data_IF_574472977227
#
_entry.id   IF_574472977227
#
_cell.length_a   1.000
_cell.length_b   1.000
_cell.length_c   1.000
_cell.angle_alpha   90.00
_cell.angle_beta   90.00
_cell.angle_gamma   90.00
#
_symmetry.space_group_name_H-M   'P 1'
#
loop_
_entity.id
_entity.type
_entity.pdbx_description
1 polymer ?
#
# COMPACT_ATOMS: atom_id res chain seq x y z
N UNK A 1 -14.42 -24.90 -2.55
CA UNK A 1 -13.33 -24.78 -2.44
C UNK A 1 -12.12 -26.16 -2.60
N UNK A 2 -12.10 -26.21 -4.11
CA UNK A 2 -11.20 -27.38 -4.39
C UNK A 2 -10.12 -27.21 -4.05
N UNK A 3 -9.42 -28.39 -3.85
CA UNK A 3 -7.98 -28.41 -2.95
C UNK A 3 -7.13 -27.20 -3.85
N UNK A 4 -6.27 -26.76 -3.30
CA UNK A 4 -4.96 -26.02 -3.80
C UNK A 4 -3.93 -27.35 -4.39
N UNK A 5 -4.46 -27.06 -5.84
CA UNK A 5 -3.49 -28.10 -6.26
C UNK A 5 -2.23 -28.68 -6.23
N UNK A 6 -1.55 -27.15 -5.80
CA UNK A 6 0.04 -26.76 -5.90
C UNK A 6 0.73 -26.67 -4.44
N UNK A 7 0.93 -27.85 -3.54
CA UNK A 7 1.03 -27.27 -2.02
C UNK A 7 3.06 -27.32 -2.74
N UNK A 8 3.13 -27.29 -3.65
CA UNK A 8 4.93 -27.02 -4.20
C UNK A 8 5.13 -25.26 -4.17
N UNK A 9 4.11 -24.78 -4.42
CA UNK A 9 3.88 -22.81 -4.80
C UNK A 9 4.49 -22.41 -2.97
N UNK A 10 3.76 -22.82 -2.20
CA UNK A 10 4.22 -21.52 -0.75
C UNK A 10 5.10 -22.06 -0.18
N UNK A 11 6.04 -22.63 -1.09
CA UNK A 11 7.39 -22.59 0.46
C UNK A 11 8.07 -21.28 0.17
N UNK A 12 7.10 -20.14 0.77
CA UNK A 12 8.09 -18.88 0.46
C UNK A 12 7.02 -17.99 1.78
N UNK A 13 7.40 -17.40 2.60
CA UNK A 13 6.74 -16.76 3.66
C UNK A 13 5.38 -15.68 2.85
N UNK A 14 4.67 -15.99 3.46
CA UNK A 14 2.59 -15.06 2.73
C UNK A 14 3.10 -13.68 3.71
N UNK A 15 2.62 -12.60 2.91
CA UNK A 15 2.93 -11.14 3.54
C UNK A 15 1.51 -10.79 3.37
N UNK A 16 0.43 -10.96 2.59
CA UNK A 16 -0.77 -10.46 2.77
C UNK A 16 -1.80 -11.53 1.61
N UNK A 17 -3.42 -11.65 1.83
CA UNK A 17 -3.85 -12.01 1.29
C UNK A 17 -5.15 -11.22 1.17
N UNK A 18 -5.50 -11.26 -0.07
CA UNK A 18 -6.77 -10.51 -0.72
C UNK A 18 -7.65 -11.40 -1.74
N UNK A 19 -9.18 -11.36 -0.96
CA UNK A 19 -10.00 -12.21 -1.89
C UNK A 19 -11.13 -11.24 -2.56
N UNK A 20 -10.96 -11.11 -3.79
CA UNK A 20 -12.10 -10.59 -4.30
C UNK A 20 -13.58 -11.83 -4.62
N UNK A 21 -14.78 -11.14 -3.99
CA UNK A 21 -15.86 -11.86 -4.19
C UNK A 21 -16.49 -12.00 -5.40
N UNK A 22 -16.16 -11.12 -6.29
CA UNK A 22 -16.87 -11.27 -7.51
C UNK A 22 -16.62 -12.23 -8.43
N UNK A 23 -15.19 -12.21 -8.63
CA UNK A 23 -14.23 -13.53 -9.67
C UNK A 23 -13.65 -14.46 -9.03
N UNK A 24 -14.02 -14.23 -7.31
CA UNK A 24 -13.69 -15.60 -6.36
C UNK A 24 -12.46 -16.16 -6.45
N UNK A 25 -11.68 -14.81 -6.44
CA UNK A 25 -10.07 -15.42 -7.01
C UNK A 25 -9.48 -14.94 -5.33
N UNK A 26 -8.49 -15.69 -5.16
CA UNK A 26 -7.30 -15.47 -4.30
C UNK A 26 -5.87 -15.07 -4.62
N UNK A 27 -5.64 -13.70 -4.09
CA UNK A 27 -4.78 -13.04 -4.31
C UNK A 27 -3.26 -13.48 -3.10
N UNK A 28 -2.61 -13.78 -3.28
CA UNK A 28 -1.54 -14.21 -2.36
C UNK A 28 -0.45 -13.17 -2.80
N UNK A 29 -0.08 -12.74 -1.75
CA UNK A 29 1.13 -11.63 -1.51
C UNK A 29 2.49 -12.63 -0.99
N UNK A 30 3.29 -12.39 -1.65
CA UNK A 30 4.70 -12.90 -0.95
C UNK A 30 5.98 -12.24 -0.48
N UNK A 31 7.17 -12.70 0.07
CA UNK A 31 8.21 -12.12 0.22
C UNK A 31 9.40 -12.25 -1.00
N UNK A 32 8.87 -13.26 -1.52
CA UNK A 32 9.88 -13.57 -3.18
C UNK A 32 9.37 -13.94 -4.28
N UNK A 33 8.19 -14.25 -4.39
CA UNK A 33 7.62 -14.99 -5.24
C UNK A 33 6.85 -14.81 -5.74
N UNK A 34 6.63 -12.92 -5.81
CA UNK A 34 5.22 -11.94 -5.70
C UNK A 34 4.06 -12.26 -5.57
N UNK A 35 2.98 -12.57 -6.61
CA UNK A 35 1.38 -12.72 -6.22
C UNK A 35 1.34 -13.96 -6.71
N UNK A 36 0.67 -14.79 -5.99
CA UNK A 36 0.43 -16.12 -6.34
C UNK A 36 -1.50 -16.14 -6.62
N UNK A 37 -1.91 -16.17 -7.70
CA UNK A 37 -3.18 -15.94 -8.02
C UNK A 37 -4.19 -17.83 -8.07
N UNK A 38 -4.92 -17.92 -6.97
CA UNK A 38 -5.68 -18.65 -7.30
C UNK A 38 -7.19 -18.47 -7.13
N UNK A 39 -7.81 -19.78 -8.21
CA UNK A 39 -9.56 -19.70 -8.37
C UNK A 39 -9.32 -19.44 -9.92
N UNK A 40 -8.18 -19.57 -10.54
CA UNK A 40 -8.44 -19.96 -12.10
C UNK A 40 -6.92 -20.35 -11.65
N UNK A 41 -6.88 -21.28 -13.63
CA UNK A 41 -5.79 -21.87 -13.84
C UNK A 41 -4.35 -21.23 -12.93
N UNK A 42 -3.45 -21.88 -12.15
CA UNK A 42 -2.74 -20.99 -10.63
C UNK A 42 -1.82 -20.76 -11.66
N UNK A 43 -2.03 -18.91 -11.60
CA UNK A 43 -0.42 -18.51 -12.10
C UNK A 43 0.16 -17.67 -10.89
N UNK A 44 1.05 -17.20 -10.98
CA UNK A 44 2.50 -16.12 -10.51
C UNK A 44 2.41 -16.00 -11.18
N UNK A 45 2.76 -14.11 -10.81
CA UNK A 45 3.02 -13.16 -11.46
C UNK A 45 3.76 -12.19 -10.61
N UNK A 46 4.47 -10.96 -11.06
CA UNK A 46 5.60 -10.24 -10.80
C UNK A 46 6.53 -11.11 -9.41
N UNK A 47 7.12 -11.82 -10.40
CA UNK A 47 8.09 -12.59 -9.82
C UNK A 47 9.18 -11.99 -8.95
N UNK A 48 10.01 -12.40 -8.36
CA UNK A 48 11.45 -11.85 -7.29
C UNK A 48 10.87 -10.69 -6.95
N UNK A 49 9.40 -10.48 -6.33
CA UNK A 49 9.09 -8.76 -5.74
C UNK A 49 8.83 -9.17 -4.47
N UNK A 50 9.39 -8.63 -3.43
CA UNK A 50 8.28 -8.94 -1.96
C UNK A 50 7.09 -7.67 -2.50
N UNK A 51 5.83 -8.79 -1.50
CA UNK A 51 4.68 -7.72 -1.81
C UNK A 51 4.36 -7.65 -0.39
N UNK A 52 4.07 -6.16 -0.12
CA UNK A 52 3.61 -5.76 1.30
C UNK A 52 1.94 -5.60 1.12
N UNK A 53 1.27 -5.40 0.31
CA UNK A 53 0.34 -5.04 0.62
C UNK A 53 -0.70 -5.02 -0.89
N UNK A 54 -1.65 -5.75 -1.00
CA UNK A 54 -2.65 -5.93 -1.97
C UNK A 54 -4.42 -4.78 -1.59
N UNK A 55 -4.68 -3.96 -2.31
CA UNK A 55 -5.82 -3.09 -1.89
C UNK A 55 -6.04 -2.88 -3.20
N UNK A 56 -8.02 -3.25 -2.85
CA UNK A 56 -8.69 -2.78 -4.29
C UNK A 56 -8.39 -1.42 -4.43
N UNK A 57 -8.29 -1.13 -5.88
CA UNK A 57 -8.98 0.25 -6.61
C UNK A 57 -9.41 0.49 -7.16
N UNK A 58 -10.30 0.06 -7.40
CA UNK A 58 -12.17 -0.14 -7.94
C UNK A 58 -12.24 -2.05 -8.14
N UNK A 59 -13.39 -2.01 -8.93
CA UNK A 59 -13.93 -3.59 -9.05
C UNK A 59 -13.09 -4.43 -9.76
N UNK A 60 -11.98 -3.73 -10.42
CA UNK A 60 -11.04 -4.28 -11.53
C UNK A 60 -9.91 -4.38 -10.99
N UNK A 61 -9.38 -3.48 -10.84
CA UNK A 61 -8.03 -3.34 -10.53
C UNK A 61 -7.72 -3.20 -9.10
N UNK A 62 -6.04 -4.08 -9.11
CA UNK A 62 -5.60 -3.46 -7.48
C UNK A 62 -4.17 -3.09 -7.69
N UNK A 63 -3.84 -2.48 -6.29
CA UNK A 63 -3.03 -1.47 -6.47
C UNK A 63 -1.84 -2.80 -5.32
N UNK A 64 -0.78 -2.92 -5.93
CA UNK A 64 -0.07 -3.44 -5.16
C UNK A 64 1.21 -2.97 -4.69
N UNK A 65 1.80 -2.91 -3.40
CA UNK A 65 2.83 -2.03 -2.70
C UNK A 65 3.29 -3.41 -2.72
N UNK A 66 5.12 -2.84 -3.14
CA UNK A 66 6.01 -3.30 -3.18
C UNK A 66 7.23 -3.01 -1.93
N UNK A 67 7.99 -4.34 -1.51
CA UNK A 67 9.23 -3.68 -0.93
C UNK A 67 10.35 -3.20 -2.35
N UNK A 68 10.29 -1.95 -2.24
CA UNK A 68 11.47 -1.53 -3.20
C UNK A 68 11.27 -1.59 -4.68
N UNK A 69 9.93 -1.59 -5.41
CA UNK A 69 9.52 -1.08 -6.50
C UNK A 69 8.99 -0.54 -6.75
N UNK A 70 8.13 0.46 -5.67
CA UNK A 70 7.11 1.02 -5.75
C UNK A 70 5.36 0.57 -5.58
N UNK A 71 5.06 1.18 -6.08
CA UNK A 71 3.53 0.60 -6.63
C UNK A 71 3.21 -0.18 -8.02
N UNK A 72 2.94 -1.29 -8.04
CA UNK A 72 2.11 -1.41 -9.41
C UNK A 72 0.59 -1.61 -9.26
N UNK A 73 -0.12 -1.57 -10.38
CA UNK A 73 -1.69 -1.78 -10.96
C UNK A 73 -1.64 -3.33 -11.95
N UNK A 74 -2.97 -3.95 -11.51
CA UNK A 74 -2.69 -5.08 -12.33
C UNK A 74 -4.71 -5.10 -12.48
N UNK A 75 -5.09 -5.30 -13.55
CA UNK A 75 -6.30 -5.49 -13.93
C UNK A 75 -6.75 -7.14 -13.24
N UNK A 76 -7.65 -7.61 -12.91
CA UNK A 76 -8.03 -8.79 -11.87
C UNK A 76 -8.43 -9.79 -13.17
N UNK A 77 -8.79 -9.61 -14.14
CA UNK A 77 -8.63 -10.54 -15.54
C UNK A 77 -7.38 -10.61 -16.20
N UNK A 78 -6.59 -10.00 -16.83
CA UNK A 78 -5.68 -9.93 -17.46
C UNK A 78 -4.33 -10.65 -16.51
N UNK A 79 -4.53 -10.21 -15.55
CA UNK A 79 -3.42 -10.63 -14.19
C UNK A 79 -2.08 -10.03 -14.47
N UNK A 80 -1.74 -9.11 -14.96
CA UNK A 80 -0.51 -8.45 -16.14
C UNK A 80 -0.58 -7.10 -15.04
N UNK A 81 0.52 -7.18 -14.23
CA UNK A 81 1.19 -5.89 -13.36
C UNK A 81 1.69 -5.42 -14.24
N UNK A 82 1.18 -4.03 -13.86
CA UNK A 82 2.25 -2.85 -14.52
C UNK A 82 3.14 -1.80 -13.75
N UNK A 83 3.91 -1.80 -13.35
CA UNK A 83 4.27 0.05 -13.05
C UNK A 83 3.49 0.82 -12.90
N UNK A 84 2.67 1.71 -11.67
CA UNK A 84 1.84 2.53 -11.70
C UNK A 84 2.51 3.39 -10.93
N UNK A 85 3.05 3.59 -9.57
CA UNK A 85 3.70 4.74 -9.03
C UNK A 85 5.21 4.46 -8.56
N UNK A 86 6.13 4.84 -8.92
CA UNK A 86 7.92 4.78 -8.55
C UNK A 86 8.06 5.88 -8.41
N UNK A 87 9.32 5.67 -7.39
CA UNK A 87 10.09 7.12 -7.13
C UNK A 87 10.21 8.13 -8.44
N UNK A 88 10.27 8.77 -8.63
CA UNK A 88 11.02 10.04 -9.45
C UNK A 88 12.05 10.30 -8.25
N UNK A 89 13.24 10.20 -8.31
CA UNK A 89 14.33 11.12 -7.39
C UNK A 89 15.04 12.23 -8.08
N UNK A 90 14.65 12.46 -9.34
CA UNK A 90 15.34 13.42 -10.00
C UNK A 90 14.04 14.89 -10.16
N UNK A 91 12.93 14.24 -9.78
CA UNK A 91 12.54 15.57 -9.72
C UNK A 91 11.40 15.87 -8.46
N UNK A 92 11.27 17.13 -8.21
CA UNK A 92 10.39 16.97 -6.77
C UNK A 92 8.60 16.84 -6.62
N UNK A 93 8.04 16.16 -7.78
CA UNK A 93 6.79 16.14 -8.00
C UNK A 93 6.51 14.50 -8.11
N UNK A 94 7.24 13.73 -7.44
CA UNK A 94 7.34 11.73 -7.29
C UNK A 94 7.22 11.29 -6.00
N UNK A 95 6.84 10.47 -5.78
CA UNK A 95 7.06 9.59 -4.46
C UNK A 95 8.30 9.75 -4.02
N UNK A 96 8.37 9.51 -2.71
CA UNK A 96 9.92 9.91 -2.12
C UNK A 96 10.55 8.66 -1.49
N UNK A 97 10.21 7.26 -2.74
CA UNK A 97 10.80 6.22 -2.24
C UNK A 97 9.78 4.69 -2.54
N UNK A 98 10.66 3.91 -2.64
CA UNK A 98 9.67 2.34 -3.66
C UNK A 98 9.27 1.70 -3.02
N UNK A 99 9.64 1.69 -1.40
CA UNK A 99 9.53 0.88 -0.59
C UNK A 99 8.55 1.26 0.13
N UNK A 100 7.23 0.33 -0.13
CA UNK A 100 5.66 0.70 0.36
C UNK A 100 5.41 -0.24 1.59
N UNK A 101 4.57 0.06 2.43
CA UNK A 101 4.74 -0.93 3.72
C UNK A 101 2.93 -1.46 3.02
N UNK A 102 2.43 0.07 3.11
CA UNK A 102 0.83 -0.18 2.94
C UNK A 102 0.34 0.80 1.95
N UNK A 103 -1.18 1.14 1.62
CA UNK A 103 -1.72 1.19 0.65
C UNK A 103 -3.52 1.81 0.88
N UNK A 104 -3.60 2.66 0.87
CA UNK A 104 -4.97 3.06 1.40
C UNK A 104 -5.58 4.16 0.19
N UNK A 105 -6.78 3.78 -0.25
CA UNK A 105 -7.50 4.48 -0.76
C UNK A 105 -8.90 5.21 -0.50
N UNK A 106 -8.93 6.38 -0.08
CA UNK A 106 -10.11 7.46 0.44
C UNK A 106 -11.11 7.37 -0.48
N UNK A 107 -12.45 8.04 0.17
CA UNK A 107 -13.38 8.09 -1.07
C UNK A 107 -12.89 9.35 -1.87
N UNK A 108 -12.12 10.14 -1.59
CA UNK A 108 -12.09 11.18 -2.58
C UNK A 108 -10.51 10.97 -3.85
N UNK A 109 -10.30 9.59 -4.47
CA UNK A 109 -9.75 9.29 -5.06
C UNK A 109 -8.84 9.30 -5.05
N UNK A 110 -8.33 9.40 -3.24
CA UNK A 110 -6.39 10.02 -3.15
C UNK A 110 -5.63 8.56 -2.63
N UNK A 111 -4.60 8.05 -2.94
CA UNK A 111 -3.72 7.37 -2.33
C UNK A 111 -2.99 7.62 -1.83
N UNK A 112 -2.64 6.74 -0.37
CA UNK A 112 -2.15 6.97 0.83
C UNK A 112 -1.13 5.85 0.50
N UNK A 113 -0.15 6.20 0.61
CA UNK A 113 1.00 5.36 0.60
C UNK A 113 2.40 5.56 2.31
N UNK A 114 1.80 4.45 2.38
CA UNK A 114 2.84 4.26 3.45
C UNK A 114 4.12 3.83 3.30
N UNK A 115 5.27 5.39 2.85
CA UNK A 115 6.53 4.86 2.26
C UNK A 115 7.77 4.38 3.84
N UNK A 116 8.52 3.61 3.55
CA UNK A 116 9.75 3.46 4.43
C UNK A 116 10.85 3.60 3.51
N UNK A 117 11.84 4.43 4.65
CA UNK A 117 11.80 5.43 5.52
C UNK A 117 11.06 6.80 5.44
N UNK A 118 10.47 7.00 4.57
CA UNK A 118 9.97 8.28 3.94
C UNK A 118 8.43 8.96 4.30
N UNK A 119 7.95 8.27 5.22
CA UNK A 119 6.67 8.94 5.97
C UNK A 119 5.56 8.77 4.96
N UNK A 120 4.72 9.52 4.56
CA UNK A 120 3.37 9.05 4.03
C UNK A 120 3.46 9.93 2.85
N UNK A 121 3.13 9.59 1.76
CA UNK A 121 3.06 10.56 0.14
C UNK A 121 1.56 9.93 -0.18
N UNK A 122 1.12 11.16 -0.62
CA UNK A 122 -0.84 11.04 -1.19
C UNK A 122 -0.15 11.01 -2.73
N UNK A 123 -1.18 10.55 -3.35
CA UNK A 123 -1.11 10.92 -4.57
C UNK A 123 -2.70 10.87 -4.91
N UNK A 124 -2.61 12.28 -5.54
CA UNK A 124 -4.50 12.83 -6.16
C UNK A 124 -4.33 12.33 -7.72
N UNK A 125 -5.33 11.48 -7.86
CA UNK A 125 -5.55 10.40 -9.06
C UNK A 125 -5.93 11.64 -10.36
N UNK A 126 -7.12 12.38 -9.89
CA UNK A 126 -7.37 13.41 -10.32
C UNK A 126 -6.66 14.62 -11.22
N UNK A 127 -5.66 14.78 -10.38
CA UNK A 127 -4.31 15.96 -10.49
C UNK A 127 -3.50 15.51 -10.39
N UNK A 128 -2.90 14.23 -10.34
CA UNK A 128 -1.83 13.62 -10.84
C UNK A 128 -0.96 14.30 -9.82
N UNK A 129 -1.40 14.96 -8.65
CA UNK A 129 -0.46 15.79 -7.84
C UNK A 129 -0.20 14.93 -6.75
N UNK A 130 1.51 15.08 -5.96
CA UNK A 130 1.72 14.53 -4.39
C UNK A 130 1.90 15.19 -4.00
N UNK A 131 1.58 15.24 -2.71
CA UNK A 131 1.93 15.94 -0.98
C UNK A 131 3.01 14.75 0.00
N UNK A 132 3.36 15.44 0.66
CA UNK A 132 3.95 14.88 1.50
C UNK A 132 3.93 14.89 3.10
N UNK A 133 3.77 14.08 3.52
CA UNK A 133 4.07 14.30 5.22
C UNK A 133 5.03 13.28 5.79
N UNK A 134 5.74 14.40 6.79
CA UNK A 134 7.07 13.83 7.34
C UNK A 134 6.92 13.72 8.30
N UNK A 135 7.98 13.25 9.24
CA UNK A 135 8.26 13.77 11.17
C UNK A 135 9.09 14.95 10.71
N UNK A 136 8.78 16.41 11.81
CA UNK A 136 9.26 17.27 11.64
C UNK A 136 9.90 17.63 12.88
N UNK A 137 10.60 17.59 13.56
CA UNK A 137 11.00 17.72 15.41
C UNK A 137 10.31 18.92 15.96
N UNK A 138 9.88 19.34 16.86
CA UNK A 138 9.63 20.36 17.31
C UNK A 138 8.37 21.01 16.62
N UNK A 139 7.25 20.27 15.65
CA UNK A 139 6.46 20.58 14.97
C UNK A 139 5.48 19.37 15.59
N UNK A 140 4.43 19.83 16.06
CA UNK A 140 3.21 19.09 16.69
C UNK A 140 2.25 18.89 15.40
N UNK A 141 2.29 19.05 14.41
CA UNK A 141 1.57 19.10 13.25
C UNK A 141 2.12 18.63 12.27
N UNK A 142 2.88 17.22 12.50
CA UNK A 142 4.07 16.17 11.67
C UNK A 142 3.70 15.27 12.32
N UNK A 143 3.92 14.08 11.05
CA UNK A 143 4.17 12.37 11.99
C UNK A 143 4.98 12.57 13.12
N UNK A 144 4.65 11.49 13.63
CA UNK A 144 5.57 11.47 15.17
C UNK A 144 7.26 9.98 14.28
N UNK A 145 7.08 9.83 13.58
CA UNK A 145 7.80 9.01 13.04
C UNK A 145 8.18 8.68 11.52
N UNK A 146 8.98 8.84 10.60
CA UNK A 146 8.73 9.16 9.16
C UNK A 146 8.99 7.04 8.56
N UNK A 147 8.84 6.22 9.71
CA UNK A 147 8.98 4.68 9.17
C UNK A 147 7.74 4.72 9.62
N UNK A 148 6.70 5.04 8.61
CA UNK A 148 4.91 4.45 9.11
C UNK A 148 5.53 2.98 8.23
N UNK A 149 4.17 2.04 9.45
CA UNK A 149 3.81 0.96 9.01
C UNK A 149 2.67 0.70 7.86
N UNK A 150 1.37 1.35 8.60
CA UNK A 150 0.07 0.75 8.14
C UNK A 150 -0.66 2.50 7.96
N UNK A 151 -1.70 2.13 7.00
CA UNK A 151 -2.23 3.51 7.47
C UNK A 151 -4.17 3.70 7.11
N UNK A 152 -4.57 3.72 7.98
CA UNK A 152 -6.21 3.15 8.28
C UNK A 152 -6.99 4.90 7.99
N UNK A 153 -8.35 4.98 7.70
CA UNK A 153 -9.47 5.82 8.06
C UNK A 153 -10.14 5.11 8.68
N UNK A 154 -10.76 6.21 9.69
CA UNK A 154 -11.84 6.21 10.50
C UNK A 154 -12.98 6.21 10.25
N UNK A 155 -14.34 6.02 10.70
CA UNK A 155 -15.97 6.39 10.74
C UNK A 155 -16.13 7.89 10.07
N UNK A 156 -15.25 8.49 11.01
CA UNK A 156 -14.48 10.00 11.00
C UNK A 156 -14.71 10.51 10.22
N UNK A 157 -13.68 9.90 9.17
CA UNK A 157 -12.71 10.42 7.98
C UNK A 157 -11.31 10.84 8.45
N UNK A 158 -10.72 10.67 10.43
CA UNK A 158 -9.97 10.63 10.33
C UNK A 158 -8.75 9.66 9.90
N UNK A 159 -7.66 10.08 9.98
CA UNK A 159 -6.17 9.52 9.54
C UNK A 159 -5.99 8.79 10.22
N UNK A 160 -5.46 7.26 10.49
CA UNK A 160 -4.22 7.14 11.74
C UNK A 160 -3.01 6.62 11.10
N UNK A 161 -1.98 6.78 11.29
CA UNK A 161 -0.90 6.64 10.96
C UNK A 161 -0.14 5.74 11.98
N UNK A 162 0.18 4.02 11.77
CA UNK A 162 1.15 3.63 13.00
C UNK A 162 2.46 3.57 12.33
N UNK A 163 3.33 4.45 13.40
CA UNK A 163 5.31 4.05 13.27
C UNK A 163 5.85 3.45 13.71
N UNK A 164 6.90 3.47 13.72
CA UNK A 164 8.02 2.92 15.02
C UNK A 164 8.51 3.42 16.07
N UNK A 165 7.28 4.84 16.01
CA UNK A 165 7.90 5.70 17.57
C UNK A 165 6.02 6.27 17.68
N UNK A 166 5.05 4.93 17.65
CA UNK A 166 3.69 5.31 18.35
C UNK A 166 3.10 5.35 16.50
N UNK A 167 1.20 6.19 17.12
CA UNK A 167 0.44 6.80 16.22
C UNK A 167 0.46 8.21 16.53
N UNK A 168 0.51 8.40 15.01
CA UNK A 168 0.05 10.15 14.56
C UNK A 168 -1.51 10.23 13.65
N UNK A 169 -2.21 11.09 14.35
CA UNK A 169 -3.89 11.14 13.81
C UNK A 169 -4.10 12.77 13.04
N UNK A 170 -4.56 12.27 11.76
CA UNK A 170 -4.54 13.87 10.60
C UNK A 170 -6.22 13.59 10.77
N UNK A 171 -6.80 14.92 11.24
CA UNK A 171 -8.24 15.27 10.68
C UNK A 171 -8.04 16.31 10.24
N UNK A 172 -8.47 15.57 8.59
CA UNK A 172 -8.07 16.27 7.68
C UNK A 172 -9.31 17.25 7.39
N UNK A 173 -10.50 17.63 7.62
CA UNK A 173 -11.01 18.43 7.87
C UNK A 173 -11.07 19.61 8.32
N UNK A 174 -10.48 20.15 9.52
CA UNK A 174 -9.91 20.70 10.42
C UNK A 174 -8.18 21.43 10.36
N UNK A 175 -7.32 20.01 9.57
CA UNK A 175 -5.87 20.23 9.35
C UNK A 175 -5.40 20.36 10.81
N UNK A 176 -5.74 18.88 11.83
CA UNK A 176 -5.64 19.02 13.25
C UNK A 176 -4.64 17.69 13.13
N UNK A 177 -3.60 17.72 14.01
CA UNK A 177 -2.58 16.68 14.05
C UNK A 177 -2.68 16.22 15.42
N UNK A 178 -2.37 14.81 15.71
CA UNK A 178 -2.16 14.40 17.34
C UNK A 178 -1.51 12.97 17.46
N UNK A 179 -0.34 13.08 18.05
CA UNK A 179 0.60 12.03 18.16
C UNK A 179 0.05 11.25 19.71
N UNK A 180 0.54 10.23 19.38
CA UNK A 180 -0.14 9.10 20.55
C UNK A 180 1.74 8.49 20.50
N UNK A 181 3.00 9.12 21.89
CA UNK A 181 3.27 8.20 21.91
C UNK A 181 3.95 6.74 22.18
N UNK A 182 4.64 5.95 22.21
CA UNK A 182 5.39 4.82 22.87
C UNK A 182 6.00 5.06 24.00
N UNK A 183 5.20 4.65 25.39
CA UNK A 183 6.34 4.63 26.53
C UNK A 183 7.14 3.56 27.16
#
# INVERSE_FOLDING_TARGET
LEALADTDSIRTPVSELYYHPGSKKLFVGTFRKGILVYGVSAGSTLRNVAVNRITPLNDRELLIATGGRGVYRMDMDSLVPKPYITADYASHNGMNGDNINDIYVDGGDRIWLANYPAGVTIRNNRYQSYEWFRHSPGNSRSLVNDQVHDVIEDSEGDLWFATSNGISLLQPAVGRWRSFLSR
#
